data_IF_628161956785
#
_entry.id   IF_628161956785
#
_cell.length_a   1.000
_cell.length_b   1.000
_cell.length_c   1.000
_cell.angle_alpha   90.00
_cell.angle_beta   90.00
_cell.angle_gamma   90.00
#
_symmetry.space_group_name_H-M   'P 1'
#
loop_
_entity.id
_entity.type
_entity.pdbx_description
1 polymer ?
#
# COMPACT_ATOMS: atom_id res chain seq x y z
N UNK A 1 2.34 -13.77 29.44
CA UNK A 1 1.03 -13.33 28.53
C UNK A 1 0.44 -12.00 29.26
N UNK A 2 0.52 -10.63 28.66
CA UNK A 2 0.25 -9.72 29.20
C UNK A 2 -0.99 -8.48 28.34
N UNK A 3 -2.36 -9.62 28.75
CA UNK A 3 -3.14 -9.38 27.79
C UNK A 3 -3.64 -8.11 27.53
N UNK A 4 -3.44 -7.08 28.35
CA UNK A 4 -3.89 -5.67 28.19
C UNK A 4 -3.51 -4.72 27.00
N UNK A 5 -1.99 -4.87 27.13
CA UNK A 5 -1.00 -4.23 26.25
C UNK A 5 -1.22 -4.47 24.89
N UNK A 6 -1.16 -5.86 24.40
CA UNK A 6 -1.62 -6.45 23.32
C UNK A 6 -2.79 -5.97 22.15
N UNK A 7 -3.31 -6.15 23.31
CA UNK A 7 -4.71 -5.32 22.34
C UNK A 7 -5.17 -4.04 22.04
N UNK A 8 -4.09 -2.97 22.59
CA UNK A 8 -4.20 -2.01 22.02
C UNK A 8 -3.88 -1.44 20.99
N UNK A 9 -2.03 -2.31 20.36
CA UNK A 9 -1.39 -2.69 19.71
C UNK A 9 -2.46 -3.05 18.17
N UNK A 10 -2.62 -4.15 18.90
CA UNK A 10 -3.78 -4.89 17.83
C UNK A 10 -5.22 -4.12 17.65
N UNK A 11 -5.29 -3.26 17.83
CA UNK A 11 -6.68 -2.87 17.82
C UNK A 11 -6.06 -1.70 16.82
N UNK A 12 -4.72 -0.78 17.03
CA UNK A 12 -4.77 -0.02 16.14
C UNK A 12 -4.21 -0.79 14.65
N UNK A 13 -3.20 -1.59 14.72
CA UNK A 13 -3.34 -2.20 13.72
C UNK A 13 -3.99 -2.56 12.95
N UNK A 14 -5.31 -2.98 13.48
CA UNK A 14 -6.72 -3.51 12.56
C UNK A 14 -6.58 -1.93 11.93
N UNK A 15 -7.48 -1.14 12.64
CA UNK A 15 -7.86 0.20 12.30
C UNK A 15 -6.78 0.74 10.67
N UNK A 16 -5.71 0.30 10.89
CA UNK A 16 -4.71 0.71 9.69
C UNK A 16 -4.93 -0.36 8.39
N UNK A 17 -5.25 -1.55 8.91
CA UNK A 17 -5.28 -2.27 7.78
C UNK A 17 -6.79 -2.18 7.30
N UNK A 18 -7.25 -1.75 7.85
CA UNK A 18 -8.88 -1.48 7.63
C UNK A 18 -9.09 -0.52 6.36
N UNK A 19 -8.12 0.60 6.91
CA UNK A 19 -7.56 1.66 5.74
C UNK A 19 -6.74 1.43 4.35
N UNK A 20 -6.02 1.03 4.83
CA UNK A 20 -5.42 0.36 3.51
C UNK A 20 -6.27 -0.11 2.46
N UNK A 21 -6.83 -1.22 3.34
CA UNK A 21 -7.72 -1.99 2.04
C UNK A 21 -8.36 -1.34 1.38
N UNK A 22 -9.13 -0.15 2.00
CA UNK A 22 -10.09 0.49 1.45
C UNK A 22 -9.39 1.08 0.49
N UNK A 23 -8.11 2.02 0.67
CA UNK A 23 -7.07 2.16 -0.42
C UNK A 23 -7.08 1.76 -1.16
N UNK A 24 -6.21 0.92 -1.04
CA UNK A 24 -6.29 0.05 -2.46
C UNK A 24 -6.95 -0.63 -2.69
N UNK A 25 -8.30 -0.53 -2.74
CA UNK A 25 -9.69 -1.10 -3.47
C UNK A 25 -9.95 0.17 -4.10
N UNK A 26 -9.67 0.95 -3.29
CA UNK A 26 -10.03 2.49 -4.27
C UNK A 26 -9.33 2.63 -5.66
N UNK A 27 -8.16 2.27 -5.98
CA UNK A 27 -7.03 2.65 -6.52
C UNK A 27 -7.47 0.84 -7.83
N UNK A 28 -7.63 -0.48 -7.03
CA UNK A 28 -7.35 -1.11 -7.89
C UNK A 28 -8.89 -1.48 -8.80
N UNK A 29 -9.79 -1.17 -8.33
CA UNK A 29 -10.98 -1.04 -8.93
C UNK A 29 -10.94 -0.48 -10.37
N UNK A 30 -10.51 0.93 -10.61
CA UNK A 30 -10.43 1.80 -11.61
C UNK A 30 -9.12 0.96 -12.42
N UNK A 31 -8.45 0.61 -11.72
CA UNK A 31 -7.15 0.55 -12.76
C UNK A 31 -7.61 -0.94 -13.49
N UNK A 32 -8.36 -1.86 -12.88
CA UNK A 32 -8.73 -3.28 -13.37
C UNK A 32 -9.84 -2.72 -14.45
N UNK A 33 -10.54 -1.72 -13.77
CA UNK A 33 -11.99 -1.92 -15.33
C UNK A 33 -11.70 -0.84 -16.41
N UNK A 34 -11.11 0.47 -16.04
CA UNK A 34 -10.95 1.43 -16.67
C UNK A 34 -9.89 1.58 -16.30
N UNK A 35 -8.60 0.85 -16.91
CA UNK A 35 -6.65 1.85 -16.57
C UNK A 35 -6.51 2.68 -17.49
N UNK A 36 -6.58 2.95 -18.70
CA UNK A 36 -6.45 3.76 -19.78
C UNK A 36 -7.25 5.17 -18.53
N UNK A 37 -8.23 5.46 -18.56
CA UNK A 37 -9.06 6.53 -18.41
C UNK A 37 -8.75 7.18 -16.96
N UNK A 38 -7.98 6.45 -16.18
CA UNK A 38 -7.86 6.45 -14.61
C UNK A 38 -6.40 7.00 -14.30
N UNK A 39 -5.23 6.58 -15.42
CA UNK A 39 -4.05 6.63 -15.49
C UNK A 39 -3.80 7.50 -15.96
N UNK A 40 -4.67 8.23 -17.13
CA UNK A 40 -4.58 9.25 -17.59
C UNK A 40 -5.00 10.75 -17.24
N UNK A 41 -6.03 10.50 -15.99
CA UNK A 41 -6.60 11.64 -14.74
C UNK A 41 -4.94 11.86 -14.05
N UNK A 42 -4.49 10.22 -14.03
CA UNK A 42 -3.00 10.58 -12.92
C UNK A 42 -2.14 11.16 -13.57
N UNK A 43 -2.27 11.71 -14.79
CA UNK A 43 -0.88 12.27 -15.39
C UNK A 43 0.13 11.42 -15.94
N UNK A 44 -0.34 10.32 -16.43
CA UNK A 44 0.50 9.36 -17.05
C UNK A 44 0.75 9.63 -18.61
N UNK A 45 1.61 9.70 -19.38
CA UNK A 45 1.65 9.38 -20.34
C UNK A 45 2.21 8.25 -21.29
N UNK A 46 1.94 7.02 -20.88
CA UNK A 46 2.42 6.38 -21.51
C UNK A 46 1.65 5.34 -20.45
N UNK A 47 0.70 4.84 -21.22
CA UNK A 47 0.06 3.65 -20.50
C UNK A 47 -0.32 2.22 -20.98
N UNK A 48 0.10 1.41 -20.44
CA UNK A 48 0.23 -0.70 -21.02
C UNK A 48 -1.27 -0.90 -19.94
N UNK A 49 -2.03 -1.20 -20.63
CA UNK A 49 -3.17 -1.73 -19.47
C UNK A 49 -3.52 -2.90 -19.19
N UNK A 50 -2.40 -3.90 -19.96
CA UNK A 50 -1.83 -5.17 -19.15
C UNK A 50 -1.08 -4.59 -17.74
N UNK A 51 -0.10 -3.93 -18.18
CA UNK A 51 0.63 -3.73 -16.35
C UNK A 51 -0.34 -2.68 -15.58
N UNK A 52 -0.68 -2.37 -15.45
CA UNK A 52 -2.02 -1.56 -15.04
C UNK A 52 -2.87 -2.81 -14.52
N UNK A 53 -2.94 -3.63 -14.72
CA UNK A 53 -4.43 -4.48 -14.38
C UNK A 53 -3.51 -5.62 -13.78
N UNK A 54 -2.59 -5.94 -13.98
CA UNK A 54 -1.43 -6.40 -13.06
C UNK A 54 -1.21 -5.98 -12.04
N UNK A 55 -0.91 -4.51 -11.73
CA UNK A 55 -1.10 -3.57 -10.62
C UNK A 55 -2.59 -3.65 -10.09
N UNK A 56 -3.22 -3.49 -10.42
CA UNK A 56 -4.50 -3.82 -9.88
C UNK A 56 -4.65 -5.02 -9.17
N UNK A 57 -4.50 -6.14 -9.24
CA UNK A 57 -4.58 -7.90 -9.05
C UNK A 57 -3.57 -7.95 -8.11
N UNK A 58 -1.90 -7.19 -8.06
CA UNK A 58 -1.49 -6.87 -6.52
C UNK A 58 -2.37 -6.79 -5.53
N UNK A 59 -2.92 -5.25 -6.11
CA UNK A 59 -3.36 -4.08 -4.84
C UNK A 59 -4.64 -4.82 -4.10
N UNK A 60 -5.35 -5.65 -5.28
CA UNK A 60 -6.66 -6.45 -4.65
C UNK A 60 -6.00 -7.73 -3.29
N UNK A 61 -4.65 -7.99 -3.78
CA UNK A 61 -3.92 -9.51 -3.30
C UNK A 61 -4.29 -8.97 -2.10
N UNK A 62 -2.62 -7.66 -1.81
CA UNK A 62 -2.28 -7.05 -0.60
C UNK A 62 -3.37 -6.37 0.00
N UNK A 63 -4.07 -5.76 -0.39
CA UNK A 63 -5.29 -5.45 0.11
C UNK A 63 -6.13 -6.18 0.99
N UNK A 64 -6.19 -7.24 -0.08
CA UNK A 64 -7.36 -8.21 0.37
C UNK A 64 -7.08 -8.93 1.44
N UNK A 65 -5.98 -9.13 1.49
CA UNK A 65 -5.27 -9.98 2.80
C UNK A 65 -5.15 -9.36 4.17
N UNK A 66 -5.29 -8.09 4.03
CA UNK A 66 -5.38 -7.20 5.17
C UNK A 66 -6.83 -6.99 6.21
N UNK A 67 -7.78 -7.39 4.98
CA UNK A 67 -8.84 -7.49 5.69
C UNK A 67 -9.30 -9.18 5.88
N UNK A 68 -8.98 -10.05 5.50
CA UNK A 68 -8.76 -11.52 5.78
C UNK A 68 -8.02 -12.19 6.84
N UNK A 69 -6.64 -11.37 7.49
CA UNK A 69 -6.29 -11.64 8.69
C UNK A 69 -5.90 -11.08 9.62
N UNK A 70 -7.15 -9.88 10.06
CA UNK A 70 -7.36 -9.62 11.10
C UNK A 70 -7.69 -10.12 12.47
N UNK A 71 -7.81 -11.88 12.16
CA UNK A 71 -8.61 -12.42 13.26
C UNK A 71 -7.26 -13.55 13.96
N UNK A 72 -6.04 -13.35 13.12
CA UNK A 72 -5.09 -14.29 13.16
C UNK A 72 -4.12 -14.27 14.62
N UNK A 73 -3.94 -12.91 14.34
CA UNK A 73 -3.27 -12.58 16.04
C UNK A 73 -1.57 -11.70 15.33
N UNK A 74 -0.76 -12.08 16.54
CA UNK A 74 0.86 -11.19 16.22
C UNK A 74 1.69 -11.36 14.96
N UNK A 75 1.51 -12.83 15.09
CA UNK A 75 2.46 -13.65 13.88
C UNK A 75 1.76 -13.48 12.80
N UNK A 76 0.38 -13.58 12.16
CA UNK A 76 -0.17 -12.84 11.07
C UNK A 76 -0.18 -11.42 11.04
N UNK A 77 -0.18 -10.51 11.66
CA UNK A 77 0.28 -9.24 12.08
C UNK A 77 1.99 -8.68 11.34
N UNK A 78 2.67 -9.08 11.89
CA UNK A 78 4.01 -9.80 12.01
C UNK A 78 4.44 -9.96 9.66
N UNK A 79 4.01 -10.54 9.87
CA UNK A 79 3.95 -10.99 8.35
C UNK A 79 3.18 -9.90 7.20
N UNK A 80 1.82 -9.66 8.10
CA UNK A 80 1.55 -8.50 6.96
C UNK A 80 2.32 -7.14 6.99
N UNK A 81 3.01 -6.39 7.91
CA UNK A 81 3.58 -5.72 7.90
C UNK A 81 5.03 -5.41 7.23
N UNK A 82 5.75 -6.72 7.31
CA UNK A 82 6.39 -7.13 6.65
C UNK A 82 6.72 -7.00 5.10
N UNK A 83 4.82 -8.16 4.62
CA UNK A 83 4.26 -7.38 3.02
C UNK A 83 4.45 -6.20 2.79
N UNK A 84 3.86 -5.63 3.64
CA UNK A 84 3.65 -3.99 3.23
C UNK A 84 5.23 -3.00 3.43
N UNK A 85 5.79 -3.80 4.06
CA UNK A 85 7.45 -2.71 3.98
C UNK A 85 7.83 -3.38 2.80
N UNK A 86 7.97 -4.23 2.44
CA UNK A 86 8.47 -4.54 1.32
C UNK A 86 7.96 -3.86 -0.06
N UNK A 87 6.59 -4.25 0.22
CA UNK A 87 5.67 -3.94 -0.69
C UNK A 87 5.98 -1.83 -1.20
N UNK A 88 5.42 -1.44 -0.16
CA UNK A 88 5.85 0.31 -0.11
C UNK A 88 6.91 0.08 -0.80
N UNK A 89 8.31 -0.23 -0.49
CA UNK A 89 9.81 -0.01 -0.73
C UNK A 89 9.84 -0.22 -1.57
N UNK A 90 9.24 -1.26 -2.47
CA UNK A 90 9.34 -1.66 -3.88
C UNK A 90 8.71 -0.01 -5.04
N UNK A 91 7.76 0.14 -4.19
CA UNK A 91 6.67 1.10 -4.71
C UNK A 91 7.59 2.28 -5.31
N UNK A 92 8.11 2.41 -4.04
CA UNK A 92 8.76 4.51 -3.71
C UNK A 92 9.95 4.70 -4.30
N UNK A 93 10.89 3.06 -4.78
CA UNK A 93 11.69 2.92 -5.72
C UNK A 93 11.71 3.70 -6.87
N UNK A 94 10.62 2.85 -7.36
CA UNK A 94 9.68 2.20 -8.87
C UNK A 94 8.90 4.32 -9.09
N UNK A 95 9.02 4.64 -8.24
CA UNK A 95 8.24 5.93 -8.71
C UNK A 95 9.23 7.06 -8.80
N UNK A 96 10.38 7.12 -7.79
CA UNK A 96 11.59 7.38 -7.66
C UNK A 96 11.82 7.38 -9.03
N UNK A 97 12.21 6.55 -9.50
CA UNK A 97 13.21 6.20 -11.04
C UNK A 97 11.82 6.47 -12.51
N UNK A 98 10.82 6.45 -12.09
CA UNK A 98 9.74 7.04 -13.09
C UNK A 98 9.69 8.69 -13.03
N UNK A 99 9.87 9.52 -11.95
CA UNK A 99 10.01 10.89 -12.25
C UNK A 99 11.29 11.22 -13.02
N UNK A 100 12.29 10.42 -12.45
CA UNK A 100 13.53 10.65 -13.15
C UNK A 100 13.67 10.80 -14.71
N UNK A 101 13.21 9.48 -14.82
CA UNK A 101 12.90 8.89 -16.68
C UNK A 101 11.88 9.94 -17.13
N UNK A 102 11.07 10.88 -16.27
CA UNK A 102 10.20 11.92 -16.84
C UNK A 102 8.94 11.19 -17.47
N UNK A 103 8.16 10.20 -17.01
CA UNK A 103 6.92 9.11 -17.02
C UNK A 103 5.98 9.80 -16.90
N UNK A 104 5.63 10.74 -16.47
CA UNK A 104 4.49 11.59 -15.82
C UNK A 104 4.64 12.48 -16.25
N UNK A 105 3.52 13.22 -17.04
CA UNK A 105 2.81 14.43 -17.83
C UNK A 105 2.87 15.76 -17.06
N UNK A 106 2.41 15.90 -16.16
CA UNK A 106 2.87 16.51 -15.04
C UNK A 106 3.21 16.03 -13.63
N UNK A 107 4.50 15.80 -12.65
CA UNK A 107 5.71 15.41 -12.03
C UNK A 107 4.75 15.71 -10.95
N UNK A 108 3.82 16.39 -10.89
CA UNK A 108 3.31 17.08 -9.21
C UNK A 108 2.31 16.15 -8.85
N UNK A 109 1.76 15.02 -9.53
CA UNK A 109 0.70 13.66 -9.38
C UNK A 109 1.78 12.58 -8.60
N UNK A 110 2.63 12.39 -9.60
CA UNK A 110 3.93 11.88 -8.99
C UNK A 110 4.57 11.49 -7.77
N UNK A 111 5.10 13.07 -7.55
CA UNK A 111 5.58 13.39 -6.00
C UNK A 111 3.81 13.19 -5.24
N UNK A 112 2.90 13.24 -5.33
CA UNK A 112 2.19 13.18 -4.56
C UNK A 112 2.01 11.83 -4.28
N UNK A 113 1.53 10.75 -5.26
CA UNK A 113 1.74 9.23 -4.67
C UNK A 113 3.12 9.01 -4.25
N UNK A 114 4.18 9.39 -4.56
CA UNK A 114 5.52 8.92 -3.59
C UNK A 114 5.37 8.97 -2.12
N UNK A 115 5.00 10.44 -1.76
CA UNK A 115 4.85 10.97 -0.42
C UNK A 115 3.54 9.87 0.08
N UNK A 116 2.51 9.78 -0.38
CA UNK A 116 1.44 9.39 0.46
C UNK A 116 2.37 7.37 0.66
N UNK A 117 2.71 7.02 -0.88
CA UNK A 117 3.65 5.61 0.01
C UNK A 117 4.61 6.08 0.84
N UNK A 118 5.73 6.88 0.46
CA UNK A 118 6.60 7.27 2.01
C UNK A 118 6.20 7.27 3.39
N UNK A 119 4.50 7.66 3.39
CA UNK A 119 3.58 8.06 4.86
C UNK A 119 3.23 6.70 5.26
N UNK A 120 3.25 5.88 4.31
CA UNK A 120 2.58 4.46 4.71
C UNK A 120 3.35 3.51 5.47
N UNK A 121 4.80 3.68 4.16
CA UNK A 121 5.96 3.06 4.84
C UNK A 121 6.60 3.40 5.86
N UNK A 122 6.38 4.83 6.29
CA UNK A 122 6.58 4.51 7.78
C UNK A 122 5.96 4.61 8.64
N UNK A 123 4.90 4.32 8.49
CA UNK A 123 3.22 3.74 9.28
C UNK A 123 4.16 1.95 9.80
N UNK A 124 3.76 1.54 8.42
CA UNK A 124 3.95 0.55 8.87
C UNK A 124 5.76 -0.23 9.88
N UNK A 125 6.44 0.75 9.03
CA UNK A 125 8.01 0.94 10.10
C UNK A 125 7.68 0.86 11.07
N UNK A 126 6.80 1.68 11.74
CA UNK A 126 6.90 2.52 12.84
C UNK A 126 5.77 1.53 13.63
N UNK A 127 4.98 0.93 12.92
CA UNK A 127 4.28 -0.34 14.07
C UNK A 127 4.49 -1.59 13.81
N UNK A 128 5.67 -2.01 12.66
CA UNK A 128 6.47 -3.24 13.16
C UNK A 128 7.42 -2.98 14.02
N UNK A 129 8.20 -1.86 14.42
CA UNK A 129 9.02 -1.54 15.37
C UNK A 129 8.26 -1.83 16.85
N UNK A 130 7.14 -0.90 16.76
CA UNK A 130 6.15 -1.16 18.55
C UNK A 130 5.75 -2.79 18.55
N UNK A 131 5.52 -3.67 17.24
CA UNK A 131 5.52 -4.95 17.43
C UNK A 131 6.99 -5.51 18.07
N UNK A 132 7.87 -5.30 17.78
CA UNK A 132 9.61 -6.14 18.32
C UNK A 132 9.91 -5.65 19.60
N UNK A 133 9.16 -4.71 20.22
CA UNK A 133 9.59 -3.88 21.85
C UNK A 133 8.53 -4.46 22.60
N UNK A 134 7.97 -5.27 22.33
CA UNK A 134 6.34 -6.23 22.81
C UNK A 134 7.20 -7.78 23.54
#
# INVERSE_FOLDING_TARGET
>A
MNSKHDSHIQKGLKIWFVIHFIVDISFALPLFFAPTWFMHILGWKTIDPIAARMVAAALFGIGGESLFNITLGIDAFTAMLNLKIMWSTAVIIGFIMALFTGAFGDPSVGIGLLAIFAVFSAVWINWRAKLQTE
#
